data_IF_608044404157
#
_entry.id   IF_608044404157
#
_cell.length_a   1.000
_cell.length_b   1.000
_cell.length_c   1.000
_cell.angle_alpha   90.00
_cell.angle_beta   90.00
_cell.angle_gamma   90.00
#
_symmetry.space_group_name_H-M   'P 1'
#
loop_
_entity.id
_entity.type
_entity.pdbx_description
1 polymer ?
#
# COMPACT_ATOMS: atom_id res chain seq x y z
N UNK A 1 -4.82 7.50 3.69
CA UNK A 1 -4.18 6.09 3.81
C UNK A 1 -5.12 5.48 4.32
N UNK A 2 -5.90 5.74 5.87
CA UNK A 2 -7.13 4.96 6.87
C UNK A 2 -8.50 5.20 6.36
N UNK A 3 -8.60 5.58 5.09
CA UNK A 3 -9.97 6.22 5.60
C UNK A 3 -10.99 5.08 4.79
N UNK A 4 -10.57 3.95 4.43
CA UNK A 4 -11.47 3.37 4.09
C UNK A 4 -11.31 1.67 4.10
N UNK A 5 -10.40 1.87 5.53
CA UNK A 5 -10.04 0.33 6.64
C UNK A 5 -10.73 0.55 7.95
N UNK A 6 -11.50 1.54 8.38
CA UNK A 6 -11.94 1.84 9.59
C UNK A 6 -13.31 1.28 9.96
N UNK A 7 -14.14 0.69 9.23
CA UNK A 7 -15.28 0.35 9.52
C UNK A 7 -15.60 -0.71 9.81
N UNK A 8 -15.17 -1.92 9.89
CA UNK A 8 -15.68 -3.12 10.56
C UNK A 8 -14.44 -3.85 11.42
N UNK A 9 -14.48 -4.38 12.28
CA UNK A 9 -13.51 -5.66 13.26
C UNK A 9 -14.60 -6.83 12.81
N UNK A 10 -14.45 -7.25 11.19
CA UNK A 10 -15.32 -8.17 11.23
C UNK A 10 -14.40 -8.52 9.68
N UNK A 11 -13.06 -8.91 9.79
CA UNK A 11 -12.32 -9.35 8.29
C UNK A 11 -13.29 -10.79 8.22
N UNK A 12 -14.01 -11.08 7.13
CA UNK A 12 -14.91 -12.04 7.12
C UNK A 12 -14.21 -13.27 7.33
N UNK A 13 -14.15 -14.38 8.30
CA UNK A 13 -13.63 -15.38 8.20
C UNK A 13 -13.84 -16.33 7.24
N UNK A 14 -14.55 -16.11 6.35
CA UNK A 14 -14.95 -17.00 5.05
C UNK A 14 -13.92 -16.84 4.08
N UNK A 15 -12.80 -15.99 3.54
CA UNK A 15 -11.65 -15.60 3.02
C UNK A 15 -10.45 -15.65 3.77
N UNK A 16 -9.75 -14.94 4.60
CA UNK A 16 -8.10 -14.68 4.79
C UNK A 16 -8.42 -15.46 6.24
N UNK A 17 -9.43 -16.12 7.11
CA UNK A 17 -9.39 -16.89 8.32
C UNK A 17 -8.88 -17.65 8.36
N UNK A 18 -9.03 -18.50 7.15
CA UNK A 18 -8.32 -19.89 6.83
C UNK A 18 -6.97 -19.68 7.25
N UNK A 19 -6.17 -18.84 7.11
CA UNK A 19 -4.76 -18.65 7.03
C UNK A 19 -4.21 -17.68 8.38
N UNK A 20 -5.38 -17.61 9.03
CA UNK A 20 -5.01 -17.00 10.43
C UNK A 20 -5.05 -15.65 10.81
N UNK A 21 -5.24 -14.74 9.07
CA UNK A 21 -5.63 -13.15 9.59
C UNK A 21 -6.40 -13.17 9.96
N UNK A 22 -7.13 -12.87 11.01
CA UNK A 22 -8.43 -12.43 12.15
C UNK A 22 -9.04 -10.97 11.34
N UNK A 23 -7.80 -10.63 11.71
CA UNK A 23 -7.73 -8.66 12.32
C UNK A 23 -6.77 -8.04 10.80
N UNK A 24 -6.70 -6.62 10.88
CA UNK A 24 -6.60 -5.71 10.18
C UNK A 24 -4.84 -5.60 10.84
N UNK A 25 -4.72 -5.80 12.17
CA UNK A 25 -3.25 -6.26 12.20
C UNK A 25 -2.26 -7.27 11.59
N UNK A 26 -2.67 -8.83 12.19
CA UNK A 26 -2.28 -9.99 10.84
C UNK A 26 -2.09 -9.09 9.53
N UNK A 27 -3.32 -8.34 9.05
CA UNK A 27 -2.73 -8.02 7.50
C UNK A 27 -1.60 -7.67 7.26
N UNK A 28 -1.71 -6.52 8.17
CA UNK A 28 -0.76 -5.14 8.26
C UNK A 28 0.42 -6.45 8.43
N UNK A 29 0.88 -7.15 9.00
CA UNK A 29 2.33 -7.88 9.47
C UNK A 29 2.17 -8.54 8.50
N UNK A 30 1.53 -9.53 7.89
CA UNK A 30 1.81 -10.57 7.23
C UNK A 30 2.38 -9.94 5.55
N UNK A 31 1.91 -8.13 5.25
CA UNK A 31 2.52 -7.75 4.19
C UNK A 31 3.26 -7.37 4.43
N UNK A 32 3.71 -6.64 5.98
CA UNK A 32 4.95 -6.09 5.92
C UNK A 32 6.48 -7.12 6.03
N UNK A 33 6.20 -8.10 6.45
CA UNK A 33 7.02 -8.83 7.05
C UNK A 33 7.84 -10.04 5.66
N UNK A 34 6.42 -9.84 4.77
CA UNK A 34 6.47 -11.04 3.71
C UNK A 34 6.05 -12.30 3.90
N UNK A 35 5.25 -12.86 5.27
CA UNK A 35 4.67 -13.88 5.86
C UNK A 35 4.08 -14.95 4.56
N UNK A 36 4.13 -16.18 4.87
CA UNK A 36 3.89 -17.03 4.08
C UNK A 36 2.18 -17.13 3.63
N UNK A 37 1.31 -16.32 3.48
CA UNK A 37 0.37 -16.38 2.93
C UNK A 37 0.02 -14.27 1.84
N UNK A 38 1.50 -14.29 2.18
CA UNK A 38 1.66 -12.72 1.09
C UNK A 38 0.51 -12.67 -0.01
N UNK A 39 0.59 -13.05 -1.14
CA UNK A 39 -0.03 -13.21 -2.07
C UNK A 39 -1.48 -13.04 -1.87
N UNK A 40 -2.02 -14.25 -1.50
CA UNK A 40 -3.44 -14.10 -0.09
C UNK A 40 -4.16 -12.95 0.04
N UNK A 41 -3.08 -12.71 1.44
CA UNK A 41 -2.89 -10.82 1.76
C UNK A 41 -3.25 -9.72 0.66
N UNK A 42 -2.25 -9.53 -0.04
CA UNK A 42 -2.17 -8.87 -1.15
C UNK A 42 -2.98 -8.67 -1.79
N UNK A 43 -3.78 -9.77 -2.40
CA UNK A 43 -5.32 -9.83 -3.45
C UNK A 43 -6.45 -9.40 -2.61
N UNK A 44 -6.47 -9.62 -1.60
CA UNK A 44 -7.72 -9.12 -0.49
C UNK A 44 -7.87 -7.92 -0.43
N UNK A 45 -6.86 -7.48 -0.64
CA UNK A 45 -6.72 -5.73 -1.33
C UNK A 45 -6.97 -5.19 -2.49
N UNK A 46 -7.73 -4.75 -2.57
CA UNK A 46 -8.18 -3.78 -3.38
C UNK A 46 -6.94 -2.55 -4.17
N UNK A 47 -6.31 -2.63 -5.50
CA UNK A 47 -5.40 -1.48 -5.82
C UNK A 47 -6.29 -0.22 -4.69
N UNK A 48 -5.09 0.51 -4.62
CA UNK A 48 -5.50 1.58 -3.82
C UNK A 48 -5.34 2.89 -4.44
N UNK A 49 -6.80 3.38 -4.32
CA UNK A 49 -7.17 4.29 -5.20
C UNK A 49 -6.45 5.74 -4.46
N UNK A 50 -4.97 6.31 -4.99
CA UNK A 50 -4.78 7.29 -4.64
C UNK A 50 -4.88 8.33 -5.11
N UNK A 51 -5.25 9.84 -4.39
CA UNK A 51 -4.88 11.21 -5.36
C UNK A 51 -3.89 11.64 -5.41
N UNK A 52 -3.65 13.00 -6.70
CA UNK A 52 -2.82 13.64 -6.81
C UNK A 52 -1.79 13.80 -5.96
N UNK A 53 -0.37 14.03 -6.19
CA UNK A 53 0.65 14.58 -4.82
C UNK A 53 0.19 16.08 -5.11
N UNK A 54 0.34 16.37 -3.41
CA UNK A 54 -0.30 17.64 -3.46
C UNK A 54 1.27 18.27 -3.62
N UNK A 55 1.39 19.58 -4.45
CA UNK A 55 2.60 19.97 -4.96
C UNK A 55 3.01 19.85 -6.25
N UNK A 56 2.08 18.76 -7.12
CA UNK A 56 2.47 17.75 -8.12
C UNK A 56 3.79 17.15 -8.53
N UNK A 57 3.64 16.76 -9.75
CA UNK A 57 5.12 16.02 -9.93
C UNK A 57 5.53 17.12 -11.03
N UNK A 58 6.99 16.30 -10.93
CA UNK A 58 8.25 17.56 -11.06
C UNK A 58 7.89 17.10 -12.94
N UNK A 59 8.06 17.93 -13.56
CA UNK A 59 7.89 18.36 -14.68
C UNK A 59 8.01 17.34 -16.14
N UNK A 60 8.79 16.30 -16.33
CA UNK A 60 9.36 15.65 -16.62
C UNK A 60 9.47 14.22 -15.73
N UNK A 61 8.05 13.54 -16.13
CA UNK A 61 7.66 11.94 -15.32
C UNK A 61 8.52 10.89 -15.89
N UNK A 62 9.00 11.07 -17.54
CA UNK A 62 9.43 10.00 -18.03
C UNK A 62 10.52 9.68 -17.45
N UNK A 63 11.78 10.11 -17.00
CA UNK A 63 12.91 9.79 -16.95
C UNK A 63 13.26 9.30 -14.97
N UNK A 64 14.00 8.51 -14.87
CA UNK A 64 14.17 8.03 -13.43
C UNK A 64 14.40 9.03 -12.14
N UNK A 65 14.38 7.79 -10.97
CA UNK A 65 14.49 8.94 -9.93
C UNK A 65 16.14 9.66 -10.02
N UNK A 66 16.86 8.77 -10.11
CA UNK A 66 18.28 8.77 -9.81
C UNK A 66 18.71 10.26 -10.76
N UNK A 67 17.98 10.09 -11.75
CA UNK A 67 17.84 11.69 -12.71
C UNK A 67 17.41 12.51 -12.13
N UNK A 68 16.74 13.09 -10.78
CA UNK A 68 16.21 13.83 -10.43
C UNK A 68 14.93 13.77 -10.95
N UNK A 69 14.59 13.10 -11.17
CA UNK A 69 12.92 12.93 -11.87
C UNK A 69 11.47 12.10 -10.80
N UNK A 70 11.00 11.56 -11.47
CA UNK A 70 9.90 10.81 -10.66
C UNK A 70 9.45 9.58 -11.09
N UNK A 71 9.92 8.71 -12.13
CA UNK A 71 9.62 7.56 -12.38
C UNK A 71 10.93 6.48 -11.66
N UNK A 72 10.55 5.12 -11.40
CA UNK A 72 11.34 4.31 -10.98
C UNK A 72 11.48 3.92 -9.53
N UNK A 73 12.20 2.95 -9.17
CA UNK A 73 12.89 3.18 -7.78
C UNK A 73 13.38 4.37 -7.27
N UNK A 74 12.72 4.54 -5.90
CA UNK A 74 13.08 5.84 -5.23
C UNK A 74 13.35 5.31 -3.84
N UNK A 75 13.74 3.91 -3.35
CA UNK A 75 13.73 3.22 -2.20
C UNK A 75 13.22 3.72 -1.05
N UNK A 76 13.65 4.28 -0.22
CA UNK A 76 13.14 4.86 1.63
C UNK A 76 12.49 6.48 1.22
N UNK A 77 12.64 6.81 0.16
CA UNK A 77 11.80 8.31 -0.44
C UNK A 77 10.69 7.96 -0.77
N UNK A 78 10.16 6.80 -1.33
CA UNK A 78 8.81 6.46 -1.78
C UNK A 78 7.42 6.98 -0.58
N UNK A 79 8.13 6.75 0.54
CA UNK A 79 7.17 7.27 1.84
C UNK A 79 6.66 8.75 1.52
N UNK A 80 7.86 9.84 1.65
CA UNK A 80 7.54 10.70 1.42
C UNK A 80 6.32 11.03 0.19
N UNK A 81 6.24 10.70 -1.07
CA UNK A 81 5.63 10.96 -2.08
C UNK A 81 4.18 10.00 -1.87
N UNK A 82 4.18 8.85 -1.26
CA UNK A 82 3.05 8.51 -0.42
C UNK A 82 1.94 9.43 0.46
N UNK A 83 2.63 9.68 0.88
CA UNK A 83 1.96 11.20 2.07
C UNK A 83 1.59 12.09 1.61
N UNK A 84 1.88 12.56 0.58
CA UNK A 84 1.73 13.66 -0.26
C UNK A 84 0.09 13.31 -1.05
N UNK A 85 -0.18 12.42 -1.36
CA UNK A 85 -0.77 11.04 -2.24
C UNK A 85 -1.99 10.92 -1.41
N UNK A 86 -1.99 10.95 0.03
CA UNK A 86 -2.84 10.31 1.04
C UNK A 86 -3.74 11.42 1.60
#
# INVERSE_FOLDING_TARGET
>A
MVKKIQSQCKLSKSGLGKYGIICIEDLIHEIMTIGPHFREANNFLWPFQLSAPSGGMKKKKRNHYVEDRDAGNREDYINELIRRMN
#
